data_IF_759790993597
#
_entry.id   IF_759790993597
#
_cell.length_a   1.000
_cell.length_b   1.000
_cell.length_c   1.000
_cell.angle_alpha   90.00
_cell.angle_beta   90.00
_cell.angle_gamma   90.00
#
_symmetry.space_group_name_H-M   'P 1'
#
loop_
_entity.id
_entity.type
_entity.pdbx_description
1 polymer ?
#
# COMPACT_ATOMS: atom_id res chain seq x y z
N UNK A 1 -14.47 22.23 7.27
CA UNK A 1 -13.33 22.57 7.12
C UNK A 1 -12.05 21.93 7.40
N UNK A 2 -11.41 22.33 6.08
CA UNK A 2 -10.26 21.55 5.86
C UNK A 2 -9.28 21.85 6.79
N UNK A 3 -7.98 20.86 7.03
CA UNK A 3 -6.52 20.86 7.41
C UNK A 3 -6.17 21.91 6.57
N UNK A 4 -5.35 22.57 7.91
CA UNK A 4 -4.08 23.62 7.04
C UNK A 4 -3.20 23.25 6.58
N UNK A 5 -2.06 23.64 5.59
CA UNK A 5 -1.16 23.01 5.43
C UNK A 5 -0.03 22.68 6.12
N UNK A 6 0.14 23.24 7.18
CA UNK A 6 0.82 23.32 7.99
C UNK A 6 0.29 21.85 9.35
N UNK A 7 -0.86 21.49 9.19
CA UNK A 7 -1.71 20.24 9.93
C UNK A 7 -1.15 19.03 9.03
N UNK A 8 -1.23 19.64 8.21
CA UNK A 8 -0.51 18.37 6.94
C UNK A 8 0.89 17.93 7.02
N UNK A 9 1.60 19.22 7.52
CA UNK A 9 2.75 18.64 7.12
C UNK A 9 3.85 18.10 8.38
N UNK A 10 2.84 18.75 9.46
CA UNK A 10 3.19 17.80 10.65
C UNK A 10 2.76 16.36 10.72
N UNK A 11 1.41 16.24 10.28
CA UNK A 11 1.22 14.81 10.05
C UNK A 11 2.16 13.64 9.28
N UNK A 12 2.73 14.60 8.24
CA UNK A 12 3.68 14.25 7.18
C UNK A 12 5.21 13.41 7.90
N UNK A 13 5.05 14.71 8.92
CA UNK A 13 6.79 14.10 9.27
C UNK A 13 6.25 13.25 10.54
N UNK A 14 5.12 13.03 10.97
CA UNK A 14 4.96 11.91 12.56
C UNK A 14 4.96 11.02 11.53
N UNK A 15 4.91 10.45 10.28
CA UNK A 15 4.21 9.79 9.10
C UNK A 15 5.92 9.10 8.91
N UNK A 16 6.88 9.66 9.10
CA UNK A 16 7.74 9.67 8.52
C UNK A 16 8.56 8.72 9.90
N UNK A 17 8.52 8.59 11.01
CA UNK A 17 8.50 7.99 11.47
C UNK A 17 8.79 6.79 12.14
N UNK A 18 9.28 5.41 12.53
CA UNK A 18 8.90 4.10 12.18
C UNK A 18 7.73 3.60 12.84
N UNK A 19 7.52 3.11 12.35
CA UNK A 19 5.91 2.02 12.85
C UNK A 19 4.82 2.98 13.36
N UNK A 20 4.66 4.03 12.36
CA UNK A 20 3.49 4.89 12.49
C UNK A 20 2.95 5.11 10.96
N UNK A 21 1.41 5.30 10.51
CA UNK A 21 0.58 5.46 9.89
C UNK A 21 -0.64 5.92 10.11
N UNK A 22 -1.26 6.55 8.87
CA UNK A 22 -2.58 7.38 9.09
C UNK A 22 -3.57 5.96 9.08
N UNK A 23 -4.43 5.48 9.72
CA UNK A 23 -6.08 4.78 8.87
C UNK A 23 -7.10 5.53 9.02
N UNK A 24 -7.82 5.33 7.97
CA UNK A 24 -9.34 6.06 7.94
C UNK A 24 -10.01 4.66 7.07
N UNK A 25 -10.87 4.12 8.44
CA UNK A 25 -12.27 2.99 7.60
C UNK A 25 -10.69 2.21 6.92
N UNK A 26 -11.02 1.73 5.82
CA UNK A 26 -10.02 0.58 5.18
C UNK A 26 -9.07 0.89 4.63
N UNK A 27 -8.58 2.21 4.48
CA UNK A 27 -7.86 2.94 4.21
C UNK A 27 -6.13 3.32 5.10
N UNK A 28 -5.19 3.18 4.60
CA UNK A 28 -4.00 3.07 5.27
C UNK A 28 -2.59 3.91 4.60
N UNK A 29 -2.68 4.91 5.31
CA UNK A 29 -1.08 5.07 4.42
C UNK A 29 0.15 5.13 5.56
N UNK A 30 1.14 4.24 5.08
CA UNK A 30 2.15 4.17 5.45
C UNK A 30 3.42 4.97 5.05
N UNK A 31 4.80 5.46 5.13
CA UNK A 31 5.59 5.84 5.14
C UNK A 31 7.10 4.77 5.15
N UNK A 32 7.72 4.15 3.95
CA UNK A 32 8.45 3.16 4.45
C UNK A 32 9.54 3.15 3.33
N UNK A 33 10.62 2.75 3.37
CA UNK A 33 11.59 2.29 2.71
C UNK A 33 11.91 3.31 2.11
N UNK A 34 11.78 4.94 2.13
CA UNK A 34 11.73 6.19 1.57
C UNK A 34 10.70 5.93 0.66
N UNK A 35 9.62 5.41 0.66
CA UNK A 35 8.66 5.81 0.00
C UNK A 35 6.97 5.82 0.66
N UNK A 36 6.07 6.18 -0.17
CA UNK A 36 4.69 6.10 0.36
C UNK A 36 3.83 4.82 0.15
N UNK A 37 3.00 4.75 0.55
CA UNK A 37 2.22 3.03 0.76
C UNK A 37 0.85 3.73 0.94
N UNK A 38 0.45 3.46 0.03
CA UNK A 38 -1.47 3.07 0.39
C UNK A 38 -1.85 2.34 0.39
N UNK A 39 -2.80 1.64 1.85
CA UNK A 39 -2.70 0.44 1.49
C UNK A 39 -4.53 0.05 1.80
N UNK A 40 -5.09 -0.96 1.57
CA UNK A 40 -6.19 -0.79 1.62
C UNK A 40 -6.26 -2.29 2.80
N UNK A 41 -7.16 -2.05 3.70
CA UNK A 41 -7.91 -3.57 4.09
C UNK A 41 -8.81 -3.91 3.79
N UNK A 42 -9.39 -5.14 3.81
CA UNK A 42 -10.33 -6.00 3.79
C UNK A 42 -10.94 -5.85 4.77
N UNK A 43 -12.26 -5.26 5.38
CA UNK A 43 -13.02 -6.11 6.07
C UNK A 43 -14.01 -7.00 6.36
N UNK A 44 -13.79 -8.10 6.56
CA UNK A 44 -14.43 -8.96 6.91
C UNK A 44 -15.67 -8.92 7.76
N UNK A 45 -16.27 -8.31 7.79
CA UNK A 45 -17.28 -8.07 8.42
C UNK A 45 -18.22 -9.07 8.80
N UNK A 46 -18.76 -9.86 9.97
CA UNK A 46 -19.46 -10.60 10.29
C UNK A 46 -19.05 -12.44 10.27
N UNK A 47 -18.02 -12.53 10.24
CA UNK A 47 -17.20 -13.92 10.01
C UNK A 47 -16.04 -14.34 11.11
N UNK A 48 -15.51 -13.28 11.64
CA UNK A 48 -14.77 -13.15 12.81
C UNK A 48 -13.53 -13.37 12.24
N UNK A 49 -13.28 -13.09 11.13
CA UNK A 49 -11.59 -13.33 10.76
C UNK A 49 -10.87 -11.95 10.66
N UNK A 50 -9.85 -11.86 11.33
CA UNK A 50 -8.86 -10.73 11.54
C UNK A 50 -9.58 -9.97 10.01
N UNK A 51 -8.41 -8.27 10.26
CA UNK A 51 -8.24 -7.63 8.90
C UNK A 51 -7.05 -7.97 8.60
N UNK A 52 -6.86 -7.59 7.55
CA UNK A 52 -5.36 -7.88 6.42
C UNK A 52 -5.58 -7.20 5.53
N UNK A 53 -4.32 -7.16 5.26
CA UNK A 53 -3.52 -6.06 3.97
C UNK A 53 -3.87 -6.96 2.75
N UNK A 54 -4.96 -6.05 1.81
CA UNK A 54 -5.76 -6.66 0.75
C UNK A 54 -4.36 -5.96 -0.34
N UNK A 55 -4.55 -4.92 -0.02
CA UNK A 55 -3.98 -4.03 -1.80
C UNK A 55 -2.86 -3.22 -0.95
N UNK A 56 -1.43 -3.55 -1.73
CA UNK A 56 -0.40 -2.14 -1.82
C UNK A 56 -0.48 -1.51 -2.65
N UNK A 57 -0.15 -0.03 -2.96
CA UNK A 57 -0.30 1.13 -3.61
C UNK A 57 1.24 2.04 -3.48
N UNK A 58 1.70 2.01 -4.62
CA UNK A 58 3.08 3.44 -4.26
C UNK A 58 2.45 4.75 -4.50
N UNK A 59 2.90 5.93 -4.22
CA UNK A 59 2.65 6.89 -4.17
C UNK A 59 3.91 7.66 -4.28
N UNK A 60 3.68 9.09 -4.80
CA UNK A 60 5.03 10.03 -4.26
C UNK A 60 4.33 10.71 -3.25
N UNK A 61 4.88 12.16 -2.39
CA UNK A 61 4.45 13.03 -1.20
C UNK A 61 3.32 13.41 -1.57
N UNK A 62 3.49 14.27 -3.03
CA UNK A 62 1.71 14.62 -2.89
C UNK A 62 0.74 14.01 -3.55
N UNK A 63 0.90 12.61 -3.87
CA UNK A 63 0.07 11.65 -3.56
C UNK A 63 -0.78 11.17 -2.45
N UNK A 64 0.33 11.22 -1.02
CA UNK A 64 -0.02 11.25 0.24
C UNK A 64 -0.79 12.70 0.85
N UNK A 65 -0.02 13.71 0.33
CA UNK A 65 -0.79 14.89 0.81
C UNK A 65 -2.25 15.07 0.02
N UNK A 66 -2.59 14.69 -1.42
CA UNK A 66 -3.64 14.56 -2.16
C UNK A 66 -4.81 13.76 -1.02
N UNK A 67 -4.21 12.24 -0.72
CA UNK A 67 -4.99 11.66 0.40
C UNK A 67 -5.40 11.76 1.55
N UNK A 68 -4.77 12.65 2.30
CA UNK A 68 -4.67 13.15 3.62
C UNK A 68 -5.77 14.97 3.27
N UNK A 69 -5.46 15.28 2.12
CA UNK A 69 -6.62 16.26 1.83
C UNK A 69 -8.10 16.19 1.96
N UNK A 70 -8.26 14.80 0.85
CA UNK A 70 -9.68 14.41 0.19
C UNK A 70 -10.61 13.20 1.06
N UNK A 71 -9.64 12.29 1.57
CA UNK A 71 -9.81 11.15 1.81
C UNK A 71 -9.42 10.98 3.66
N UNK A 72 -8.49 11.02 3.95
CA UNK A 72 -8.34 11.56 5.69
C UNK A 72 -8.85 12.65 6.48
N UNK A 73 -9.95 13.30 6.49
CA UNK A 73 -10.27 14.30 7.47
C UNK A 73 -10.97 13.73 8.37
N UNK A 74 -10.45 14.21 9.70
CA UNK A 74 -9.19 14.26 10.00
C UNK A 74 -8.26 13.43 10.29
N UNK A 75 -6.75 13.03 9.43
CA UNK A 75 -6.03 12.66 9.35
C UNK A 75 -5.73 12.08 10.79
N UNK A 76 -6.06 10.48 11.41
CA UNK A 76 -5.87 9.94 12.58
C UNK A 76 -4.45 9.20 12.55
N UNK A 77 -3.34 9.47 13.12
CA UNK A 77 -1.95 8.55 13.36
C UNK A 77 -2.01 7.83 14.66
N UNK A 78 -1.64 6.39 13.95
CA UNK A 78 -1.96 5.58 14.86
C UNK A 78 -0.41 4.89 14.73
N UNK A 79 -0.04 4.02 15.67
CA UNK A 79 1.19 3.07 15.61
C UNK A 79 0.91 1.52 14.97
N UNK A 80 1.88 0.99 14.85
CA UNK A 80 1.56 -0.26 14.29
C UNK A 80 0.94 -1.26 15.32
N UNK A 81 0.91 -1.11 16.70
CA UNK A 81 0.44 -1.58 18.04
C UNK A 81 -1.09 -1.38 18.26
N UNK A 82 -1.92 -0.22 17.96
CA UNK A 82 -3.01 0.19 17.53
C UNK A 82 -3.98 -0.12 16.66
N UNK A 83 -3.06 -1.12 15.42
CA UNK A 83 -3.59 -1.64 14.41
C UNK A 83 -4.29 -3.11 14.74
N UNK A 84 -4.69 -3.99 13.44
CA UNK A 84 -5.26 -5.04 14.12
C UNK A 84 -4.03 -6.08 14.03
N UNK A 85 -4.11 -7.06 14.99
CA UNK A 85 -2.98 -8.12 15.36
C UNK A 85 -2.48 -9.04 14.16
N UNK A 86 -1.43 -8.69 14.27
CA UNK A 86 -0.17 -9.30 13.25
C UNK A 86 0.02 -7.98 12.09
N UNK A 87 -0.26 -7.07 12.29
CA UNK A 87 -0.27 -5.71 11.27
C UNK A 87 1.17 -5.44 10.86
N UNK A 88 1.87 -5.76 11.90
CA UNK A 88 3.49 -5.40 11.90
C UNK A 88 4.17 -6.44 10.87
N UNK A 89 3.58 -7.76 10.90
CA UNK A 89 4.02 -8.72 10.23
C UNK A 89 3.83 -8.90 9.05
N UNK A 90 2.40 -8.05 8.94
CA UNK A 90 1.82 -8.27 6.94
C UNK A 90 2.47 -6.70 6.49
N UNK A 91 2.88 -5.96 7.23
CA UNK A 91 3.83 -4.85 6.95
C UNK A 91 5.11 -5.02 6.40
N UNK A 92 5.34 -6.33 6.95
CA UNK A 92 6.83 -7.31 6.74
C UNK A 92 7.26 -7.79 5.38
N UNK A 93 5.75 -8.51 5.30
CA UNK A 93 5.64 -9.39 3.86
C UNK A 93 5.39 -8.63 2.61
N UNK A 94 4.54 -8.11 2.88
CA UNK A 94 3.69 -6.97 1.99
C UNK A 94 4.19 -5.44 1.52
N UNK A 95 5.05 -4.91 2.40
CA UNK A 95 6.11 -3.87 2.09
C UNK A 95 7.14 -3.70 2.05
N UNK A 96 7.87 -4.21 0.79
CA UNK A 96 9.36 -4.29 0.45
C UNK A 96 10.15 -3.65 -0.10
N UNK A 97 11.21 -3.51 -0.14
CA UNK A 97 12.27 -2.84 0.00
C UNK A 97 12.47 -2.26 -1.67
N UNK A 98 12.31 -3.40 -2.49
CA UNK A 98 12.46 -3.63 -3.41
C UNK A 98 12.02 -4.74 -4.50
N UNK A 99 11.82 -3.66 -5.64
CA UNK A 99 10.51 -4.49 -6.41
C UNK A 99 11.13 -5.66 -6.71
N UNK A 100 12.48 -6.32 -6.78
CA UNK A 100 13.03 -8.02 -6.90
C UNK A 100 12.45 -8.75 -5.82
N UNK A 101 12.52 -7.82 -4.46
CA UNK A 101 11.86 -8.34 -3.18
C UNK A 101 10.37 -9.16 -3.71
N UNK A 102 9.07 -9.23 -4.19
CA UNK A 102 8.79 -9.28 -4.96
C UNK A 102 8.60 -10.72 -5.28
N UNK A 103 9.48 -10.86 -6.37
CA UNK A 103 9.74 -11.57 -7.19
C UNK A 103 9.52 -13.41 -6.47
N UNK A 104 10.28 -14.07 -5.63
CA UNK A 104 9.30 -15.12 -4.74
C UNK A 104 7.96 -15.29 -4.56
N UNK A 105 7.21 -13.83 -4.15
CA UNK A 105 5.68 -13.79 -4.19
C UNK A 105 4.92 -14.05 -5.18
N UNK A 106 5.60 -13.19 -6.31
CA UNK A 106 5.16 -13.55 -7.76
C UNK A 106 5.03 -15.02 -8.40
N UNK A 107 6.40 -15.61 -8.41
CA UNK A 107 6.57 -17.16 -8.73
C UNK A 107 5.94 -17.41 -8.00
N UNK A 108 5.49 -17.53 -6.83
CA UNK A 108 4.74 -18.43 -5.87
C UNK A 108 3.11 -18.11 -5.81
N UNK A 109 3.01 -17.80 -6.72
CA UNK A 109 1.53 -16.85 -7.29
C UNK A 109 0.67 -16.84 -6.18
N UNK A 110 0.93 -15.66 -5.09
CA UNK A 110 0.55 -15.05 -3.92
C UNK A 110 0.65 -13.21 -3.86
N UNK A 111 0.87 -13.07 -5.61
CA UNK A 111 0.70 -11.99 -5.95
C UNK A 111 0.12 -12.14 -7.05
N UNK A 112 -0.99 -11.05 -7.14
CA UNK A 112 -1.62 -10.09 -8.51
C UNK A 112 -1.68 -8.34 -8.64
N UNK A 113 -0.49 -8.27 -9.77
CA UNK A 113 -0.72 -7.15 -10.36
C UNK A 113 -2.10 -6.61 -11.06
N UNK A 114 -2.90 -5.40 -10.17
CA UNK A 114 -4.03 -5.02 -10.44
C UNK A 114 -3.33 -3.54 -11.46
N UNK A 115 -3.23 -3.31 -12.71
CA UNK A 115 -3.19 -1.84 -13.72
C UNK A 115 -4.13 -1.07 -14.13
N UNK A 116 -5.20 -1.62 -13.11
CA UNK A 116 -6.41 -1.22 -13.67
C UNK A 116 -6.61 0.47 -13.58
N UNK A 117 -5.93 1.16 -14.61
CA UNK A 117 -6.07 2.33 -14.85
C UNK A 117 -6.38 2.35 -16.74
N UNK A 118 -5.97 1.64 -17.52
CA UNK A 118 -6.29 0.56 -18.61
C UNK A 118 -7.24 -0.16 -18.43
N UNK A 119 -8.04 -1.21 -19.18
CA UNK A 119 -9.33 -2.04 -18.83
C UNK A 119 -8.69 -3.26 -18.78
N UNK A 120 -6.91 -3.47 -18.54
CA UNK A 120 -6.13 -5.31 -18.80
C UNK A 120 -6.71 -5.57 -17.21
N UNK A 121 -7.72 -6.33 -16.89
CA UNK A 121 -7.00 -7.09 -15.74
C UNK A 121 -6.32 -8.33 -16.34
N UNK A 122 -5.04 -8.53 -16.17
CA UNK A 122 -4.14 -9.56 -16.73
C UNK A 122 -4.15 -10.38 -15.39
N UNK A 123 -5.29 -11.36 -15.48
CA UNK A 123 -5.13 -12.31 -14.32
C UNK A 123 -3.96 -13.67 -14.53
N UNK A 124 -3.15 -13.32 -13.45
CA UNK A 124 -2.05 -13.85 -12.84
C UNK A 124 -2.46 -15.06 -12.65
N UNK A 125 -2.70 -15.95 -13.90
CA UNK A 125 -2.19 -17.50 -14.21
C UNK A 125 -1.08 -17.95 -15.19
N UNK A 126 -0.43 -16.69 -15.87
CA UNK A 126 0.85 -17.23 -16.46
C UNK A 126 2.24 -16.91 -16.39
N UNK A 127 2.19 -16.82 -14.72
CA UNK A 127 3.70 -15.91 -14.68
C UNK A 127 4.77 -16.23 -15.02
N UNK A 128 4.86 -17.47 -14.90
CA UNK A 128 5.99 -18.40 -15.22
C UNK A 128 7.10 -17.40 -16.04
N UNK A 129 6.07 -16.91 -17.02
CA UNK A 129 7.22 -16.40 -18.37
C UNK A 129 7.30 -14.95 -18.62
N UNK A 130 6.70 -14.37 -17.59
CA UNK A 130 6.51 -13.01 -17.40
C UNK A 130 6.83 -12.07 -15.83
N UNK A 131 7.02 -13.06 -15.04
CA UNK A 131 7.63 -12.30 -13.99
C UNK A 131 8.48 -11.05 -14.21
N UNK A 132 9.49 -10.94 -14.37
CA UNK A 132 11.00 -10.51 -14.71
C UNK A 132 9.55 -8.99 -15.32
N UNK A 133 8.76 -9.46 -16.16
CA UNK A 133 8.19 -8.04 -16.78
C UNK A 133 7.51 -7.14 -15.64
N UNK A 134 7.00 -8.31 -15.04
CA UNK A 134 6.20 -7.54 -13.70
C UNK A 134 6.91 -6.40 -12.71
N UNK A 135 8.38 -7.17 -12.55
CA UNK A 135 9.50 -6.64 -11.77
C UNK A 135 9.62 -4.99 -12.40
N UNK A 136 9.70 -4.82 -13.61
CA UNK A 136 10.20 -4.35 -14.32
C UNK A 136 9.14 -2.57 -14.21
N UNK A 137 7.72 -3.46 -14.63
CA UNK A 137 6.68 -2.52 -14.22
C UNK A 137 6.45 -2.35 -13.21
N UNK A 138 6.78 -3.18 -11.78
CA UNK A 138 6.80 -2.55 -10.75
C UNK A 138 8.27 -1.96 -10.21
N UNK A 139 8.88 -1.99 -10.43
CA UNK A 139 10.21 -0.94 -10.75
C UNK A 139 9.49 0.26 -11.09
N UNK A 140 8.97 0.71 -12.17
CA UNK A 140 8.82 2.05 -12.44
C UNK A 140 7.77 2.32 -11.62
N UNK A 141 6.65 1.81 -10.92
CA UNK A 141 5.48 1.72 -10.25
C UNK A 141 6.39 2.73 -8.88
N UNK A 142 7.49 1.81 -8.30
CA UNK A 142 7.95 2.30 -7.02
C UNK A 142 8.72 3.61 -7.27
N UNK A 143 9.43 3.79 -8.72
CA UNK A 143 9.87 4.64 -8.61
C UNK A 143 9.13 6.49 -9.43
N UNK A 144 7.88 6.02 -9.35
CA UNK A 144 6.64 7.02 -9.09
C UNK A 144 6.43 7.40 -10.75
N UNK A 145 7.01 6.62 -11.73
CA UNK A 145 6.59 6.97 -13.17
C UNK A 145 5.36 5.72 -13.64
N UNK A 146 4.46 5.43 -12.53
CA UNK A 146 3.00 4.88 -13.06
C UNK A 146 1.87 5.10 -12.00
N UNK A 147 1.35 5.95 -12.21
CA UNK A 147 0.33 5.70 -11.52
C UNK A 147 -1.09 4.74 -11.09
N UNK A 148 -1.30 4.54 -10.00
CA UNK A 148 -2.66 3.36 -9.73
C UNK A 148 -2.23 1.91 -10.11
N UNK A 149 -1.22 1.31 -10.28
CA UNK A 149 -0.12 0.16 -10.01
C UNK A 149 -0.36 -0.71 -8.78
N UNK A 150 -1.34 -1.46 -8.47
CA UNK A 150 -1.78 -1.94 -7.21
C UNK A 150 -1.29 -3.53 -7.44
N UNK A 151 -0.93 -3.95 -6.33
CA UNK A 151 -0.55 -5.29 -5.39
C UNK A 151 -1.37 -5.77 -4.89
N UNK A 152 -2.17 -6.46 -5.31
CA UNK A 152 -3.29 -7.17 -4.69
C UNK A 152 -2.83 -8.82 -4.25
N UNK A 153 -2.56 -8.92 -2.95
CA UNK A 153 -2.63 -10.37 -2.31
C UNK A 153 -3.09 -11.33 -2.26
N UNK A 154 -2.92 -12.41 -2.53
CA UNK A 154 -4.30 -13.65 -2.74
C UNK A 154 -4.91 -14.35 -1.56
N UNK A 155 -4.34 -14.42 -0.55
CA UNK A 155 -4.25 -14.58 0.81
C UNK A 155 -3.42 -14.38 1.77
#
# INVERSE_FOLDING_TARGET
MGLSDTAIQQVIEELKKPDMVSKDGQFIVLYAHGRWYLMTTMYMGAKGKPDHIRTVHFMDQAGAEYYFHNFMQPPSIQTFDDMFQGFAEEVKLKVLPTAKDYLPLVEAGLLKANTGYTTDTTSVSDIGARGQQFIDGLQKAMDKEVRGFALQFTK
#
